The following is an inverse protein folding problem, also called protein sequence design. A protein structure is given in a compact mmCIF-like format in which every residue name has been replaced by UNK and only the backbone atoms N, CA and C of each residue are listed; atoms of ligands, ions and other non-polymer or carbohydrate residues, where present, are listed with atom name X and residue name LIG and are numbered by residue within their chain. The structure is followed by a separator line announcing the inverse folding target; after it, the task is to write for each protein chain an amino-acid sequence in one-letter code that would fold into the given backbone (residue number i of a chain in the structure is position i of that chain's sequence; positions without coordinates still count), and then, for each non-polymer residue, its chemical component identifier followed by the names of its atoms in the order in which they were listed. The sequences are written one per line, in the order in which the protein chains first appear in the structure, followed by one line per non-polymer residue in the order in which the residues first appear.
data_IF_906019453610
#
_entry.id   IF_906019453610
#
_cell.length_a   1.000
_cell.length_b   1.000
_cell.length_c   1.000
_cell.angle_alpha   90.00
_cell.angle_beta   90.00
_cell.angle_gamma   90.00
#
_symmetry.space_group_name_H-M   'P 1'
#
loop_
_entity.id
_entity.type
_entity.pdbx_description
1 polymer ?
#
# COMPACT_ATOMS: atom_id res chain seq x y z
N UNK A 1 -13.29 2.70 7.64
CA UNK A 1 -12.42 3.01 6.11
C UNK A 1 -11.35 1.96 6.11
N UNK A 2 -11.25 1.62 4.74
CA UNK A 2 -10.38 0.40 3.83
C UNK A 2 -9.68 1.38 3.66
N UNK A 3 -8.70 0.95 3.27
CA UNK A 3 -6.86 1.28 1.87
C UNK A 3 -7.09 -0.36 2.00
N UNK A 4 -7.23 -0.72 0.91
CA UNK A 4 -6.62 -1.79 -0.18
C UNK A 4 -5.86 -2.26 -1.68
N UNK A 5 -5.51 -2.59 -2.13
CA UNK A 5 -4.38 -2.53 -3.58
C UNK A 5 -5.20 -2.48 -4.60
N UNK A 6 -5.20 -2.03 -5.75
CA UNK A 6 -5.92 -1.57 -6.76
C UNK A 6 -6.01 -3.37 -7.75
N UNK A 7 -5.16 -4.02 -7.33
CA UNK A 7 -5.41 -5.19 -7.48
C UNK A 7 -6.79 -5.84 -7.52
N UNK A 8 -6.94 -6.40 -9.35
CA UNK A 8 -8.04 -6.74 -9.35
C UNK A 8 -9.01 -8.06 -9.27
N UNK A 9 -7.93 -9.00 -7.86
CA UNK A 9 -8.08 -9.84 -7.50
C UNK A 9 -8.65 -9.54 -6.04
N UNK A 10 -8.69 -8.78 -4.96
CA UNK A 10 -8.49 -8.27 -3.73
C UNK A 10 -9.42 -7.02 -3.62
N UNK A 11 -10.76 -7.14 -4.95
CA UNK A 11 -12.00 -6.21 -4.10
C UNK A 11 -12.15 -6.33 -2.54
N UNK A 12 -11.88 -5.28 -1.80
CA UNK A 12 -12.28 -5.49 0.07
C UNK A 12 -13.64 -6.13 -0.17
N UNK A 13 -14.78 -5.34 -0.55
CA UNK A 13 -16.03 -6.02 -0.75
C UNK A 13 -16.11 -7.13 -1.14
N UNK A 14 -15.74 -7.89 -1.67
CA UNK A 14 -15.94 -9.37 -1.90
C UNK A 14 -15.00 -10.28 -1.03
N UNK A 15 -13.76 -9.48 -0.42
CA UNK A 15 -13.26 -10.49 0.60
C UNK A 15 -13.72 -10.51 1.91
N UNK A 16 -14.30 -9.03 2.61
CA UNK A 16 -14.92 -9.15 3.43
C UNK A 16 -16.35 -9.26 3.79
N UNK A 17 -16.74 -9.92 2.23
CA UNK A 17 -18.07 -9.38 2.52
C UNK A 17 -19.10 -8.55 2.78
N UNK A 18 -18.45 -7.12 2.50
CA UNK A 18 -19.18 -6.19 2.80
C UNK A 18 -19.95 -5.65 2.15
N UNK A 19 -21.43 -5.22 3.13
CA UNK A 19 -22.45 -4.52 2.18
C UNK A 19 -22.22 -2.80 1.51
N UNK A 20 -22.89 -2.33 0.86
CA UNK A 20 -22.95 -1.08 0.49
C UNK A 20 -23.20 0.29 1.80
N UNK A 21 -22.52 0.55 1.76
CA UNK A 21 -22.59 1.67 3.46
C UNK A 21 -21.52 1.20 4.34
N UNK A 22 -20.68 0.00 4.52
CA UNK A 22 -20.00 -0.38 5.67
C UNK A 22 -18.91 0.26 5.73
N UNK A 23 -17.97 0.64 4.58
CA UNK A 23 -16.76 0.69 4.34
C UNK A 23 -16.69 1.68 3.07
N UNK A 24 -16.20 2.90 3.87
CA UNK A 24 -15.42 4.10 3.06
C UNK A 24 -14.21 3.62 2.61
N UNK A 25 -13.83 3.66 1.19
CA UNK A 25 -12.68 2.79 0.68
C UNK A 25 -12.04 3.74 0.05
N UNK A 26 -10.43 3.49 0.25
CA UNK A 26 -9.55 3.78 -0.49
C UNK A 26 -9.05 2.26 -1.48
N UNK A 27 -8.69 2.78 -2.85
CA UNK A 27 -7.43 1.70 -3.58
C UNK A 27 -6.42 2.43 -4.35
N UNK A 28 -5.00 1.92 -4.02
CA UNK A 28 -4.31 2.36 -4.53
C UNK A 28 -2.96 1.24 -4.65
N UNK A 29 -1.90 1.64 -5.50
CA UNK A 29 -1.08 0.71 -6.02
C UNK A 29 -0.07 0.01 -4.69
N UNK A 30 -0.11 -1.04 -4.34
CA UNK A 30 0.25 -1.89 -2.65
C UNK A 30 -0.38 -0.97 -1.72
N UNK A 31 -1.52 -0.32 -1.66
CA UNK A 31 -2.43 -0.04 -0.26
C UNK A 31 -1.31 1.22 1.36
N UNK A 32 -0.71 1.64 -0.25
CA UNK A 32 -0.03 2.29 0.86
C UNK A 32 -0.28 3.12 1.17
N UNK A 33 -0.03 3.74 2.54
CA UNK A 33 -0.41 4.74 3.16
C UNK A 33 0.70 5.99 3.48
N UNK A 34 0.77 6.60 2.67
CA UNK A 34 2.23 7.74 3.28
C UNK A 34 2.21 8.34 4.04
N UNK A 35 3.39 9.28 4.16
CA UNK A 35 3.08 9.76 5.96
C UNK A 35 2.09 11.05 5.42
N UNK A 36 1.76 12.42 6.58
CA UNK A 36 1.28 13.44 5.85
C UNK A 36 1.95 14.17 5.27
N UNK A 37 1.50 14.67 4.48
CA UNK A 37 2.27 15.96 3.22
C UNK A 37 0.71 16.73 2.07
N UNK A 38 0.71 17.82 2.44
CA UNK A 38 -0.53 18.37 1.88
C UNK A 38 0.20 18.05 0.23
N UNK A 39 0.92 18.64 -0.44
CA UNK A 39 1.28 18.77 -1.27
C UNK A 39 1.37 17.76 -2.40
N UNK A 40 2.10 16.43 -1.71
CA UNK A 40 2.48 14.64 -2.80
C UNK A 40 1.64 14.00 -2.40
N UNK A 41 0.38 14.43 -1.62
CA UNK A 41 -0.28 13.30 -0.69
C UNK A 41 -1.96 13.33 -0.76
N UNK A 42 -2.16 15.08 -1.20
CA UNK A 42 -3.70 15.01 -0.75
C UNK A 42 -4.47 14.35 -1.22
N UNK A 43 -4.46 13.52 -2.10
CA UNK A 43 -5.38 12.50 -2.22
C UNK A 43 -5.86 11.18 -1.05
N UNK A 44 -4.48 10.78 -0.47
CA UNK A 44 -5.08 10.03 0.11
C UNK A 44 -4.86 10.48 1.96
N UNK A 45 -4.57 12.01 1.84
CA UNK A 45 -4.83 12.64 2.72
C UNK A 45 -6.04 13.32 3.53
N UNK A 46 -6.71 13.68 2.05
CA UNK A 46 -8.48 14.46 2.12
C UNK A 46 -9.22 12.94 2.76
N UNK A 47 -8.86 11.70 1.67
CA UNK A 47 -9.59 10.46 1.92
C UNK A 47 -9.72 10.02 3.49
N UNK A 48 -8.72 10.28 4.16
CA UNK A 48 -8.47 10.28 5.96
C UNK A 48 -8.77 11.05 6.71
N UNK A 49 -8.40 11.97 6.19
CA UNK A 49 -9.39 13.46 6.79
C UNK A 49 -10.91 13.62 6.70
N UNK A 50 -11.90 13.51 5.44
CA UNK A 50 -12.77 13.18 5.36
C UNK A 50 -13.77 11.64 6.02
N UNK A 51 -13.23 11.06 6.23
CA UNK A 51 -13.57 9.14 6.86
C UNK A 51 -13.48 9.76 8.41
N UNK A 52 -12.37 9.92 8.84
CA UNK A 52 -12.18 10.46 10.51
C UNK A 52 -13.43 11.53 11.03
N UNK A 53 -12.80 12.91 10.02
CA UNK A 53 -13.32 14.07 10.82
C UNK A 53 -15.08 13.90 10.22
N UNK A 54 -14.93 14.11 9.50
CA UNK A 54 -16.33 13.75 8.55
C UNK A 54 -17.50 12.99 8.78
N UNK A 55 -17.08 11.65 8.06
CA UNK A 55 -17.82 10.07 8.48
C UNK A 55 -17.55 9.62 9.95
N UNK A 56 -16.86 10.08 10.48
CA UNK A 56 -16.45 9.30 12.31
C UNK A 56 -16.40 7.79 12.17
N UNK A 57 -15.47 7.59 10.83
CA UNK A 57 -15.29 5.98 10.77
C UNK A 57 -14.32 5.61 12.28
N UNK A 58 -15.23 4.44 13.17
CA UNK A 58 -14.38 4.30 14.18
C UNK A 58 -12.80 3.34 13.96
N UNK A 59 -12.99 2.92 12.92
CA UNK A 59 -11.47 1.84 12.69
C UNK A 59 -11.35 2.12 10.92
N UNK A 60 -10.19 2.16 11.20
CA UNK A 60 -9.44 2.45 9.51
C UNK A 60 -8.02 1.06 9.85
N UNK A 61 -8.59 0.15 8.79
CA UNK A 61 -7.97 -1.23 8.10
C UNK A 61 -6.82 -0.72 6.85
N UNK A 62 -5.75 -1.61 7.15
CA UNK A 62 -4.80 -1.63 6.29
C UNK A 62 -4.60 -2.86 5.86
N UNK A 63 -5.11 -3.00 4.12
CA UNK A 63 -5.15 -4.69 3.85
C UNK A 63 -4.05 -4.50 2.91
N UNK A 64 -3.05 -5.57 3.11
CA UNK A 64 -1.94 -5.86 1.99
C UNK A 64 -2.98 -7.18 1.59
N UNK A 65 -1.81 -7.91 0.42
CA UNK A 65 -2.04 -8.82 0.17
C UNK A 65 -1.30 -9.81 -0.88
N UNK A 66 -1.20 -11.45 -0.84
CA UNK A 66 -0.58 -12.25 -1.60
C UNK A 66 -0.08 -11.86 -3.02
N UNK A 67 1.31 -12.06 -3.61
CA UNK A 67 1.71 -11.71 -4.96
C UNK A 67 0.97 -10.37 -5.42
N UNK A 68 1.69 -9.05 -4.16
CA UNK A 68 1.18 -7.70 -4.94
C UNK A 68 2.63 -7.38 -5.72
N UNK A 69 1.97 -6.93 -6.74
CA UNK A 69 3.04 -6.59 -7.99
C UNK A 69 3.71 -5.17 -7.75
N UNK A 70 3.19 -4.21 -6.55
CA UNK A 70 3.64 -3.22 -6.12
C UNK A 70 4.62 -3.27 -5.43
N UNK A 71 4.14 -4.34 -4.26
CA UNK A 71 5.57 -4.73 -3.35
C UNK A 71 6.63 -6.07 -3.88
N UNK A 72 6.43 -6.74 -5.36
CA UNK A 72 7.39 -7.02 -6.16
C UNK A 72 8.12 -5.87 -6.85
N UNK A 73 7.64 -4.74 -6.92
CA UNK A 73 8.40 -3.60 -7.79
C UNK A 73 9.22 -3.29 -7.00
N UNK A 74 8.99 -2.60 -5.86
CA UNK A 74 9.31 -1.97 -4.76
C UNK A 74 10.71 -3.13 -4.03
N UNK A 75 10.71 -4.37 -4.10
CA UNK A 75 11.73 -5.27 -3.16
C UNK A 75 12.76 -5.33 -4.54
N UNK A 76 12.25 -5.33 -5.73
CA UNK A 76 13.12 -5.13 -7.15
C UNK A 76 13.76 -3.64 -7.54
N UNK A 77 13.10 -2.39 -7.84
CA UNK A 77 13.86 -1.86 -7.79
C UNK A 77 15.18 -1.37 -6.96
N UNK A 78 16.16 -0.41 -8.10
CA UNK A 78 17.12 -0.13 -6.87
C UNK A 78 17.29 1.21 -6.34
N UNK A 79 16.22 1.93 -6.51
CA UNK A 79 15.95 3.21 -6.20
C UNK A 79 17.60 4.02 -5.84
N UNK A 80 18.29 3.95 -6.89
CA UNK A 80 19.51 4.78 -7.06
C UNK A 80 19.70 5.88 -7.44
N UNK A 81 17.92 6.35 -8.21
CA UNK A 81 17.96 7.64 -8.27
C UNK A 81 17.41 7.65 -10.56
N UNK A 82 17.68 6.47 -10.59
CA UNK A 82 17.89 6.05 -12.15
C UNK A 82 16.24 5.36 -12.61
N UNK A 83 15.43 5.90 -12.41
CA UNK A 83 14.01 5.60 -12.72
C UNK A 83 13.72 4.87 -13.60
N UNK A 84 13.14 3.87 -13.69
CA UNK A 84 12.50 3.79 -15.01
C UNK A 84 10.95 3.57 -15.32
N UNK A 85 10.67 3.98 -14.45
CA UNK A 85 8.91 4.25 -14.34
C UNK A 85 8.55 5.88 -14.54
N UNK A 86 7.79 6.38 -14.48
CA UNK A 86 6.94 7.71 -14.31
C UNK A 86 6.78 7.95 -12.93
N UNK A 87 6.28 7.14 -12.15
CA UNK A 87 5.85 7.52 -11.19
C UNK A 87 5.66 6.12 -10.07
N UNK A 88 5.68 4.97 -10.76
CA UNK A 88 5.98 3.50 -9.81
C UNK A 88 6.58 3.78 -8.57
N UNK A 89 8.02 3.58 -8.98
CA UNK A 89 9.00 3.96 -8.25
C UNK A 89 8.83 4.92 -7.05
N UNK A 90 8.55 6.16 -7.33
CA UNK A 90 8.28 7.27 -7.21
C UNK A 90 6.99 7.11 -5.87
N UNK A 91 5.82 6.18 -6.37
CA UNK A 91 5.03 5.78 -5.22
C UNK A 91 5.35 4.64 -4.37
N UNK A 92 5.71 3.45 -4.89
CA UNK A 92 6.40 2.41 -4.06
C UNK A 92 7.26 2.63 -2.69
N UNK A 93 8.10 3.49 -3.19
CA UNK A 93 9.43 4.31 -2.39
C UNK A 93 8.65 5.16 -0.91
N UNK A 94 7.67 4.74 -0.81
CA UNK A 94 6.69 4.33 0.82
C UNK A 94 7.23 4.08 1.58
N UNK A 95 7.23 2.00 0.73
CA UNK A 95 7.23 1.37 1.48
C UNK A 95 8.79 0.86 2.08
N UNK A 96 9.84 1.98 1.44
CA UNK A 96 11.40 1.93 1.69
C UNK A 96 11.83 1.11 3.14
N UNK A 97 11.35 1.83 4.03
CA UNK A 97 11.27 1.49 5.64
C UNK A 97 11.37 -0.34 5.44
N UNK A 98 10.04 -0.65 5.10
CA UNK A 98 9.80 -1.75 5.58
C UNK A 98 10.64 -3.00 4.59
N UNK A 99 11.10 -2.72 3.31
CA UNK A 99 11.79 -3.17 2.41
C UNK A 99 12.94 -2.90 2.92
N UNK A 100 13.57 -2.11 3.59
CA UNK A 100 15.02 -1.92 4.63
C UNK A 100 15.04 -3.32 5.52
N UNK A 101 13.77 -3.22 6.06
CA UNK A 101 13.57 -4.16 7.42
C UNK A 101 13.47 -5.60 6.88
N UNK A 102 12.85 -6.34 5.70
CA UNK A 102 13.09 -7.32 5.45
C UNK A 102 14.62 -7.75 4.76
N UNK A 103 14.80 -6.77 4.20
CA UNK A 103 16.44 -7.27 3.57
C UNK A 103 17.32 -7.39 5.11
N UNK A 104 17.46 -6.81 6.33
CA UNK A 104 17.89 -6.78 7.07
C UNK A 104 17.84 -8.37 8.01
N UNK A 105 16.87 -8.77 8.04
CA UNK A 105 16.15 -10.08 8.27
C UNK A 105 16.27 -11.13 7.58
N UNK A 106 16.14 -10.71 6.13
CA UNK A 106 16.17 -11.98 5.33
C UNK A 106 16.76 -11.86 4.01
N UNK A 107 17.46 -11.11 3.90
CA UNK A 107 18.32 -10.39 2.17
C UNK A 107 18.89 -11.74 1.84
N UNK A 108 19.39 -12.85 2.55
CA UNK A 108 20.37 -14.31 2.13
C UNK A 108 18.75 -14.66 1.20
N UNK A 109 17.44 -14.74 1.43
CA UNK A 109 16.34 -15.36 1.02
C UNK A 109 16.02 -15.32 -0.79
N UNK A 110 15.84 -15.91 -1.17
CA UNK A 110 14.89 -15.46 -2.71
C UNK A 110 14.08 -14.58 -2.83
N UNK A 111 13.88 -13.83 -4.12
CA UNK A 111 13.09 -12.39 -4.05
C UNK A 111 11.74 -13.33 -3.49
N UNK A 112 11.27 -14.33 -4.03
CA UNK A 112 9.71 -14.27 -4.06
C UNK A 112 9.52 -14.08 -2.33
N UNK A 113 10.09 -15.06 -1.83
CA UNK A 113 10.67 -15.00 -0.26
C UNK A 113 10.57 -13.74 0.78
N UNK A 114 11.38 -12.85 -0.36
CA UNK A 114 11.46 -11.58 0.49
C UNK A 114 10.33 -10.74 0.30
N UNK A 115 9.64 -11.04 -0.73
CA UNK A 115 8.34 -10.52 -1.25
C UNK A 115 6.85 -10.87 -0.27
N UNK A 116 7.20 -12.19 -0.35
CA UNK A 116 6.11 -12.71 0.56
C UNK A 116 6.56 -12.39 2.51
N UNK A 117 7.64 -11.73 2.60
CA UNK A 117 8.06 -10.74 3.48
C UNK A 117 7.50 -9.72 3.77
N UNK A 118 7.85 -8.99 2.87
CA UNK A 118 6.89 -7.67 2.76
C UNK A 118 5.74 -7.53 2.02
N UNK A 119 5.01 -8.28 1.92
CA UNK A 119 3.63 -8.11 1.97
C UNK A 119 2.77 -8.42 3.29
N UNK A 120 3.72 -8.65 4.39
CA UNK A 120 2.79 -8.78 5.74
C UNK A 120 2.90 -7.61 6.57
#
# INVERSE_FOLDING_TARGET
MIVACSDSRVCPSHVLDMQPGEAFVVRNVANMVPPYDQIKYAGIGSAIEYAVLHLKVQEIVVIGHSACGGIKGLMSFPFDGNNSTDFIEDWVKIGIPAKTKVLAEHGGEPLGVQCTHCEK
#
